data_IF_533101721620
#
_entry.id   IF_533101721620
#
_cell.length_a   1.000
_cell.length_b   1.000
_cell.length_c   1.000
_cell.angle_alpha   90.00
_cell.angle_beta   90.00
_cell.angle_gamma   90.00
#
_symmetry.space_group_name_H-M   'P 1'
#
loop_
_entity.id
_entity.type
_entity.pdbx_description
1 polymer ?
#
# COMPACT_ATOMS: atom_id res chain seq x y z
N UNK A 1 19.69 7.56 11.46
CA UNK A 1 18.95 7.42 10.67
C UNK A 1 17.59 7.45 11.12
N UNK A 2 16.31 7.72 10.24
CA UNK A 2 14.92 7.17 11.19
C UNK A 2 13.89 5.95 10.33
N UNK A 3 13.56 5.46 11.24
CA UNK A 3 12.77 4.26 11.30
C UNK A 3 11.50 4.08 11.53
N UNK A 4 10.39 4.31 10.80
CA UNK A 4 9.44 3.99 11.66
C UNK A 4 8.68 2.34 11.46
N UNK A 5 8.33 1.81 11.93
CA UNK A 5 7.71 0.34 12.42
C UNK A 5 6.23 0.24 12.52
N UNK A 6 5.63 -0.42 11.59
CA UNK A 6 4.36 -0.47 11.36
C UNK A 6 4.04 -1.96 11.48
N UNK A 7 3.31 -2.27 12.24
CA UNK A 7 2.64 -3.68 12.70
C UNK A 7 0.75 -3.77 12.29
N UNK A 8 0.81 -4.31 11.54
CA UNK A 8 -0.86 -4.91 11.24
C UNK A 8 -1.26 -5.92 12.09
N UNK A 9 -2.48 -5.34 12.75
CA UNK A 9 -2.56 -6.42 14.29
C UNK A 9 -3.59 -7.64 13.65
N UNK A 10 -4.36 -7.30 12.99
CA UNK A 10 -5.00 -8.09 12.13
C UNK A 10 -4.63 -8.98 10.51
N UNK A 11 -3.18 -8.58 10.53
CA UNK A 11 -2.49 -9.42 9.72
C UNK A 11 -3.57 -9.66 8.20
N UNK A 12 -3.79 -8.22 8.13
CA UNK A 12 -4.34 -8.02 6.55
C UNK A 12 -4.49 -5.96 6.44
N UNK A 13 -3.99 -5.91 5.38
CA UNK A 13 -4.20 -4.27 4.86
C UNK A 13 -5.48 -3.93 4.00
N UNK A 14 -6.25 -3.28 4.45
CA UNK A 14 -8.01 -2.91 3.68
C UNK A 14 -7.31 -1.08 3.62
N UNK A 15 -6.31 -0.87 2.77
CA UNK A 15 -5.68 0.39 1.78
C UNK A 15 -6.69 -0.36 0.36
N UNK A 16 -7.25 1.16 -0.33
CA UNK A 16 -6.96 0.91 -1.97
C UNK A 16 -6.78 2.00 -2.45
N UNK A 17 -6.23 1.36 -4.21
CA UNK A 17 -6.06 2.46 -4.80
C UNK A 17 -7.39 4.08 -5.36
N UNK A 18 -7.04 5.32 -5.58
CA UNK A 18 -8.01 6.31 -5.61
C UNK A 18 -9.51 5.93 -6.30
N UNK A 19 -9.60 4.86 -7.07
CA UNK A 19 -10.39 4.49 -7.71
C UNK A 19 -11.70 3.47 -7.00
N UNK A 20 -10.79 3.27 -5.78
CA UNK A 20 -11.20 1.81 -4.49
C UNK A 20 -11.48 0.76 -5.28
N UNK A 21 -10.80 -0.18 -6.33
CA UNK A 21 -11.29 -1.07 -7.36
C UNK A 21 -9.59 -2.30 -6.87
N UNK A 22 -8.50 -1.67 -6.54
CA UNK A 22 -7.64 -2.76 -5.92
C UNK A 22 -7.14 -2.16 -4.57
N UNK A 23 -6.30 -3.68 -3.98
CA UNK A 23 -5.57 -3.29 -2.84
C UNK A 23 -4.24 -2.94 -2.84
N UNK A 24 -3.96 -1.53 -2.03
CA UNK A 24 -2.67 -1.02 -1.99
C UNK A 24 -2.05 -1.68 -0.98
N UNK A 25 -0.39 -2.55 -1.25
CA UNK A 25 0.23 -2.84 -0.83
C UNK A 25 1.75 -2.67 -1.76
N UNK A 26 2.81 -2.46 -0.94
CA UNK A 26 2.98 -1.90 0.40
C UNK A 26 2.16 -0.98 0.67
N UNK A 27 1.97 -0.18 2.39
CA UNK A 27 1.50 0.68 2.48
C UNK A 27 2.27 1.96 2.04
N UNK A 28 1.23 2.65 1.11
CA UNK A 28 1.84 3.94 0.24
C UNK A 28 2.57 4.91 1.61
N UNK A 29 3.69 5.59 1.46
CA UNK A 29 4.11 6.60 2.46
C UNK A 29 3.18 7.62 3.02
N UNK A 30 2.61 8.37 1.29
CA UNK A 30 1.35 9.36 1.98
C UNK A 30 0.20 9.28 3.31
N UNK A 31 -0.12 7.78 2.63
CA UNK A 31 -1.16 6.98 3.07
C UNK A 31 -0.71 6.62 4.92
N UNK A 32 -0.02 6.27 4.67
CA UNK A 32 1.22 6.59 6.61
C UNK A 32 1.38 7.89 7.36
N UNK A 33 1.32 8.73 6.49
CA UNK A 33 1.48 10.24 6.80
C UNK A 33 -0.02 10.59 7.34
N UNK A 34 -1.03 10.31 6.59
CA UNK A 34 -2.16 10.79 6.34
C UNK A 34 -2.73 10.30 7.70
N UNK A 35 -2.57 8.84 8.08
CA UNK A 35 -3.02 7.99 9.32
C UNK A 35 -2.03 8.73 10.93
N UNK A 36 -0.88 9.47 10.44
CA UNK A 36 -0.20 10.37 11.88
C UNK A 36 -0.65 11.32 11.76
N UNK A 37 -1.20 11.92 11.04
CA UNK A 37 -1.78 13.49 11.00
C UNK A 37 -3.21 13.67 11.03
N UNK A 38 -4.02 12.30 11.43
CA UNK A 38 -5.19 12.16 12.14
C UNK A 38 -4.78 12.10 12.97
N UNK A 39 -3.76 11.39 13.67
CA UNK A 39 -4.00 10.48 14.93
C UNK A 39 -3.68 12.08 16.08
N UNK A 40 -2.81 12.99 15.10
CA UNK A 40 -2.31 14.49 15.51
C UNK A 40 -3.19 15.37 15.82
N UNK A 41 -4.39 15.52 14.83
CA UNK A 41 -5.54 16.23 14.97
C UNK A 41 -6.79 15.49 16.03
N UNK A 42 -7.04 14.32 15.79
CA UNK A 42 -7.84 13.69 16.51
C UNK A 42 -7.48 13.73 18.05
N UNK A 43 -5.91 14.11 18.21
CA UNK A 43 -5.35 14.38 19.70
C UNK A 43 -5.17 15.55 20.46
N UNK A 44 -5.68 16.51 19.57
CA UNK A 44 -5.30 18.21 20.17
C UNK A 44 -4.54 18.72 19.65
N UNK A 45 -3.97 18.43 18.52
CA UNK A 45 -2.81 19.13 17.35
C UNK A 45 -1.51 19.81 18.08
N UNK A 46 -0.64 18.81 19.14
CA UNK A 46 0.05 19.48 19.94
C UNK A 46 1.38 20.24 18.57
N UNK A 47 1.83 21.38 19.40
CA UNK A 47 2.42 22.04 18.39
C UNK A 47 3.86 21.53 18.12
N UNK A 48 4.49 20.57 18.77
CA UNK A 48 5.48 19.89 18.85
C UNK A 48 5.49 18.54 17.96
N UNK A 49 4.39 18.13 17.69
CA UNK A 49 4.52 16.76 17.20
C UNK A 49 4.02 17.56 15.74
N UNK A 50 3.09 18.91 15.18
CA UNK A 50 2.64 19.28 14.07
C UNK A 50 4.26 19.66 13.69
N UNK A 51 5.31 20.35 14.15
CA UNK A 51 6.76 20.29 14.02
C UNK A 51 7.43 19.20 13.51
N UNK A 52 7.35 18.14 14.12
CA UNK A 52 7.61 17.01 13.76
C UNK A 52 7.37 16.36 12.68
N UNK A 53 6.24 16.37 12.93
CA UNK A 53 5.01 15.99 10.91
C UNK A 53 5.64 16.76 10.24
N UNK A 54 5.90 18.32 10.18
CA UNK A 54 6.33 18.57 9.33
C UNK A 54 7.67 18.91 8.44
N UNK A 55 8.69 18.45 9.90
CA UNK A 55 9.43 17.95 9.69
C UNK A 55 10.01 17.07 8.75
N UNK A 56 9.21 15.97 8.97
CA UNK A 56 8.73 14.16 8.32
C UNK A 56 8.53 14.51 6.50
N UNK A 57 7.67 15.32 6.62
CA UNK A 57 7.05 15.63 4.97
C UNK A 57 7.72 16.19 4.42
N UNK A 58 9.14 16.97 4.90
CA UNK A 58 10.35 17.45 4.33
C UNK A 58 11.12 16.52 3.55
N UNK A 59 11.22 15.69 4.17
CA UNK A 59 11.93 14.51 3.71
C UNK A 59 11.91 14.09 2.17
N UNK A 60 13.10 13.42 1.64
CA UNK A 60 13.02 12.49 0.38
C UNK A 60 12.41 11.14 0.52
N UNK A 61 11.48 10.74 -0.15
CA UNK A 61 10.61 9.80 -0.02
C UNK A 61 11.70 8.52 0.99
N UNK A 62 10.96 8.05 1.91
CA UNK A 62 11.52 6.72 2.23
C UNK A 62 11.87 5.13 1.64
N UNK A 63 13.49 4.86 1.77
CA UNK A 63 13.27 3.60 1.72
C UNK A 63 11.87 2.59 2.51
N UNK A 64 12.09 1.51 2.15
CA UNK A 64 10.90 0.55 2.80
C UNK A 64 11.58 -0.92 2.64
N UNK A 65 10.61 -1.56 3.62
CA UNK A 65 11.25 -2.93 3.98
C UNK A 65 9.54 -3.27 4.34
N UNK A 66 9.07 -4.15 3.09
CA UNK A 66 7.77 -4.78 3.01
C UNK A 66 7.91 -6.31 2.51
N UNK A 67 7.11 -7.31 3.02
CA UNK A 67 6.95 -8.28 2.36
C UNK A 67 6.43 -7.99 1.51
N UNK A 68 5.80 -9.49 0.46
CA UNK A 68 5.23 -9.48 -0.59
C UNK A 68 3.54 -9.63 0.35
N UNK A 69 2.64 -9.51 -0.36
CA UNK A 69 1.30 -10.14 -0.10
C UNK A 69 0.25 -10.43 -1.14
N UNK A 70 -0.77 -11.10 -0.53
CA UNK A 70 -1.90 -12.01 -1.67
C UNK A 70 -2.98 -11.47 -1.41
N UNK A 71 -3.36 -11.22 -2.31
CA UNK A 71 -4.29 -10.21 -2.47
C UNK A 71 -5.99 -11.20 -2.33
N UNK A 72 -6.57 -10.78 -1.79
CA UNK A 72 -7.87 -11.57 -0.86
C UNK A 72 -9.27 -11.33 -2.07
N UNK A 73 -9.98 -12.52 -2.62
CA UNK A 73 -10.66 -12.37 -2.88
C UNK A 73 -11.93 -11.44 -2.78
N UNK A 74 -12.28 -10.35 -3.39
CA UNK A 74 -13.40 -9.16 -3.01
C UNK A 74 -14.69 -10.11 -2.96
N UNK A 75 -15.50 -10.13 -1.81
CA UNK A 75 -16.73 -10.69 -2.06
C UNK A 75 -17.62 -9.35 -2.28
N UNK A 76 -18.51 -9.43 -3.07
CA UNK A 76 -19.59 -7.99 -3.44
C UNK A 76 -20.48 -8.28 -1.88
N UNK A 77 -20.45 -6.99 -1.59
CA UNK A 77 -21.55 -6.79 0.05
C UNK A 77 -22.03 -5.80 -0.24
N UNK A 78 -23.79 -5.83 -0.02
CA UNK A 78 -24.67 -5.12 -0.01
C UNK A 78 -24.79 -4.11 0.74
N UNK A 79 -25.05 -2.89 1.11
CA UNK A 79 -25.01 -2.49 2.58
C UNK A 79 -26.66 -2.51 2.74
N UNK A 80 -27.50 -2.40 4.05
CA UNK A 80 -28.37 -2.93 4.27
C UNK A 80 -29.11 -1.36 4.50
N UNK A 81 -30.52 -1.25 3.71
CA UNK A 81 -31.10 -0.32 3.48
C UNK A 81 -31.59 0.05 4.93
N UNK A 82 -31.26 0.74 5.88
CA UNK A 82 -32.33 0.65 7.27
C UNK A 82 -33.57 1.26 6.82
N UNK A 83 -34.34 0.42 6.35
CA UNK A 83 -35.72 1.31 5.41
C UNK A 83 -36.92 1.03 6.62
N UNK A 84 -37.03 0.24 7.66
CA UNK A 84 -37.62 0.24 8.79
C UNK A 84 -37.45 1.78 9.53
N UNK A 85 -36.35 2.45 9.94
CA UNK A 85 -36.38 2.79 10.57
C UNK A 85 -36.11 4.28 10.17
N UNK A 86 -36.64 5.23 9.24
CA UNK A 86 -37.34 5.84 8.78
C UNK A 86 -36.12 6.60 7.73
N UNK A 87 -35.21 5.27 7.04
CA UNK A 87 -34.16 5.58 5.96
C UNK A 87 -35.04 5.84 5.11
N UNK A 88 -34.14 6.92 3.69
CA UNK A 88 -34.70 7.03 2.46
C UNK A 88 -35.52 6.28 1.53
N UNK A 89 -36.90 5.64 1.66
CA UNK A 89 -37.40 4.34 0.57
C UNK A 89 -37.44 4.83 -0.72
N UNK A 90 -36.81 3.48 -1.09
CA UNK A 90 -36.89 3.28 -2.67
C UNK A 90 -35.21 3.78 -2.89
N UNK A 91 -34.56 4.24 -2.10
CA UNK A 91 -32.92 3.97 -2.57
C UNK A 91 -32.02 2.49 -2.66
N UNK A 92 -31.55 2.40 -3.62
CA UNK A 92 -31.29 1.24 -4.64
C UNK A 92 -29.94 0.67 -3.45
N UNK A 93 -29.81 -0.86 -3.46
CA UNK A 93 -28.29 -1.15 -2.13
C UNK A 93 -27.25 -1.09 -3.18
N UNK A 94 -26.54 -0.11 -2.60
CA UNK A 94 -25.15 0.50 -3.11
C UNK A 94 -24.56 -0.71 -2.71
N UNK A 95 -23.42 -1.27 -3.91
CA UNK A 95 -22.81 -2.45 -4.04
C UNK A 95 -21.62 -1.57 -3.07
N UNK A 96 -20.52 -2.59 -2.17
CA UNK A 96 -19.64 -2.00 -1.70
C UNK A 96 -18.21 -3.29 -1.98
N UNK A 97 -17.32 -3.03 -2.40
CA UNK A 97 -15.89 -3.48 -2.69
C UNK A 97 -15.23 -3.07 -1.24
N UNK A 98 -14.18 -4.24 -0.47
CA UNK A 98 -13.71 -3.71 0.40
C UNK A 98 -12.13 -4.67 -0.34
N UNK A 99 -11.64 -4.61 -1.00
CA UNK A 99 -10.13 -5.09 -1.21
C UNK A 99 -9.11 -5.04 -0.09
N UNK A 100 -8.62 -6.03 -0.38
CA UNK A 100 -7.64 -6.21 0.79
C UNK A 100 -6.55 -7.14 0.45
N UNK A 101 -5.52 -6.95 1.28
CA UNK A 101 -4.47 -8.08 0.49
C UNK A 101 -4.12 -8.64 2.31
N UNK A 102 -3.10 -9.72 2.19
CA UNK A 102 -2.65 -10.46 3.40
C UNK A 102 -1.37 -10.73 3.24
N UNK A 103 -0.40 -9.53 4.14
CA UNK A 103 0.47 -9.35 3.43
C UNK A 103 1.73 -10.89 4.46
N UNK A 104 2.50 -11.22 3.78
CA UNK A 104 3.47 -12.62 4.39
C UNK A 104 3.71 -12.41 5.59
N UNK A 105 4.82 -11.07 6.10
CA UNK A 105 4.78 -10.46 7.07
C UNK A 105 3.98 -9.22 7.51
N UNK A 106 3.77 -9.29 8.97
CA UNK A 106 2.78 -8.34 9.90
C UNK A 106 3.54 -6.95 10.34
N UNK A 107 4.87 -7.02 9.64
CA UNK A 107 5.92 -5.93 9.67
C UNK A 107 6.12 -4.91 8.76
N UNK A 108 5.88 -3.77 9.09
CA UNK A 108 6.77 -2.88 7.10
C UNK A 108 7.67 -1.93 7.93
N UNK A 109 8.24 -1.22 7.61
CA UNK A 109 9.34 -0.49 7.99
C UNK A 109 9.22 0.51 7.00
N UNK A 110 9.21 2.05 7.28
CA UNK A 110 9.42 3.37 6.62
C UNK A 110 11.09 3.67 7.22
N UNK A 111 12.01 3.59 5.86
CA UNK A 111 13.08 4.04 6.62
C UNK A 111 14.08 5.54 5.79
N UNK A 112 14.44 6.34 5.95
CA UNK A 112 15.11 7.43 5.77
C UNK A 112 16.46 7.73 6.03
N UNK A 113 16.94 8.23 5.68
CA UNK A 113 18.42 8.21 5.73
C UNK A 113 19.22 9.27 6.90
N UNK A 114 18.10 9.94 6.56
CA UNK A 114 18.03 11.18 7.76
C UNK A 114 17.79 10.78 8.81
N UNK A 115 18.77 11.37 10.32
CA UNK A 115 18.89 11.68 11.43
C UNK A 115 18.01 12.64 11.83
N UNK A 116 16.83 12.44 12.16
CA UNK A 116 16.43 13.76 13.55
C UNK A 116 17.20 14.07 14.48
N UNK A 117 17.10 15.15 15.12
CA UNK A 117 17.12 15.33 16.98
C UNK A 117 16.69 14.36 17.48
N UNK A 118 17.27 14.50 18.93
CA UNK A 118 16.16 13.39 19.89
C UNK A 118 14.55 14.27 20.09
N UNK A 119 14.78 15.89 19.93
CA UNK A 119 13.27 16.23 20.27
C UNK A 119 12.23 15.45 19.12
N UNK A 120 12.77 15.64 18.24
CA UNK A 120 11.72 15.01 16.46
C UNK A 120 11.81 14.11 16.96
N UNK A 121 12.69 13.12 17.13
CA UNK A 121 12.45 11.57 17.25
C UNK A 121 11.50 11.36 18.63
N UNK A 122 11.10 11.61 19.61
CA UNK A 122 10.20 11.73 20.65
C UNK A 122 8.67 11.89 20.33
N UNK A 123 8.90 13.30 19.22
CA UNK A 123 7.48 13.53 18.80
C UNK A 123 6.96 12.59 18.23
N UNK A 124 7.87 12.33 16.82
CA UNK A 124 7.62 11.37 16.15
C UNK A 124 6.73 9.74 16.61
N UNK A 125 7.80 9.49 17.94
CA UNK A 125 7.25 8.19 18.90
C UNK A 125 5.98 8.82 19.47
N UNK A 126 5.35 9.74 19.95
CA UNK A 126 4.56 10.31 20.85
C UNK A 126 3.38 10.04 19.67
N UNK A 127 3.75 10.39 18.38
CA UNK A 127 2.34 10.33 17.31
C UNK A 127 2.06 9.43 16.25
N UNK A 128 3.19 8.20 16.81
CA UNK A 128 3.31 6.90 16.18
C UNK A 128 2.70 5.83 17.09
N UNK A 129 2.47 6.24 18.64
CA UNK A 129 2.07 5.28 19.56
C UNK A 129 0.12 5.74 19.46
N UNK A 130 -0.32 7.15 19.18
CA UNK A 130 -1.52 7.36 18.38
C UNK A 130 -2.41 6.90 17.63
N UNK A 131 -0.97 6.36 16.44
CA UNK A 131 -2.19 5.99 15.71
C UNK A 131 -2.65 4.08 15.23
N UNK A 132 -3.76 4.58 15.12
CA UNK A 132 -4.83 3.53 15.49
C UNK A 132 -5.00 2.65 14.07
N UNK A 133 -5.61 3.26 13.16
CA UNK A 133 -5.12 2.42 11.78
C UNK A 133 -4.74 3.19 10.47
N UNK A 134 -4.44 2.34 9.39
CA UNK A 134 -3.80 3.17 8.52
C UNK A 134 -4.53 2.16 7.01
N UNK A 135 -5.08 3.47 6.67
CA UNK A 135 -6.45 3.40 5.22
C UNK A 135 -7.88 3.25 6.18
N UNK A 136 -8.45 2.09 5.94
CA UNK A 136 -9.79 1.44 6.68
C UNK A 136 -9.82 1.35 8.13
N UNK A 137 -10.76 1.30 9.01
CA UNK A 137 -11.02 1.18 10.05
C UNK A 137 -10.07 -0.45 10.52
N UNK A 138 -10.53 -1.45 9.32
CA UNK A 138 -10.29 -3.02 9.68
C UNK A 138 -8.68 -3.52 9.17
N UNK A 139 -8.06 -1.89 9.20
CA UNK A 139 -6.10 -2.09 8.92
C UNK A 139 -5.87 -1.70 10.49
N UNK A 140 -6.40 -2.64 11.26
CA UNK A 140 -5.71 -1.98 12.58
C UNK A 140 -4.43 -2.10 12.92
N UNK A 141 -3.41 -1.09 13.16
CA UNK A 141 -1.93 -1.37 13.43
C UNK A 141 -1.08 -0.85 14.89
N UNK A 142 -0.09 -1.47 15.33
CA UNK A 142 0.46 -0.92 15.78
C UNK A 142 1.96 0.30 15.37
N UNK A 143 2.42 1.55 15.59
CA UNK A 143 3.23 1.85 15.13
C UNK A 143 4.33 2.23 16.16
N UNK A 144 5.45 2.82 15.64
CA UNK A 144 7.02 3.34 16.56
C UNK A 144 7.82 4.13 15.83
N UNK A 145 8.46 4.43 16.82
CA UNK A 145 10.12 4.83 15.70
C UNK A 145 10.57 3.54 16.48
N UNK A 146 11.80 3.02 15.50
CA UNK A 146 12.78 2.10 15.19
C UNK A 146 14.01 2.90 16.05
N UNK A 147 14.43 1.80 17.28
CA UNK A 147 15.50 2.45 18.12
C UNK A 147 17.20 2.90 16.83
N UNK A 148 17.97 3.62 17.15
CA UNK A 148 18.80 3.81 16.32
C UNK A 148 19.74 2.59 16.39
N UNK A 149 20.06 1.69 15.37
CA UNK A 149 21.11 0.79 15.29
C UNK A 149 20.28 -0.20 14.99
N UNK A 150 18.50 -0.28 15.05
CA UNK A 150 18.16 -1.82 14.77
C UNK A 150 17.26 -1.90 13.63
N UNK A 151 17.59 -0.49 12.99
CA UNK A 151 16.79 -0.21 11.21
C UNK A 151 16.79 -2.02 10.85
N UNK A 152 16.09 -2.43 9.83
CA UNK A 152 15.63 -3.55 9.22
C UNK A 152 16.37 -2.90 8.33
N UNK A 153 17.25 -4.01 7.17
CA UNK A 153 17.91 -3.37 5.59
C UNK A 153 16.47 -3.25 4.71
N UNK A 154 16.18 -2.13 3.92
CA UNK A 154 15.54 -1.89 2.99
C UNK A 154 15.41 -3.17 1.85
N UNK A 155 14.21 -3.23 1.45
CA UNK A 155 14.13 -4.15 0.09
C UNK A 155 13.25 -3.45 -0.81
N UNK A 156 12.95 -2.37 -0.29
CA UNK A 156 12.38 -1.17 -1.81
C UNK A 156 12.83 0.16 -1.70
N UNK A 157 13.81 0.52 -3.09
CA UNK A 157 14.39 2.10 -2.56
C UNK A 157 13.82 2.78 -3.49
N UNK A 158 13.88 3.99 -2.99
CA UNK A 158 13.12 4.97 -3.90
C UNK A 158 13.70 5.52 -5.35
N UNK A 159 13.73 5.43 -6.53
CA UNK A 159 14.35 5.80 -7.56
C UNK A 159 13.83 6.70 -8.94
N UNK A 160 14.71 6.63 -9.32
CA UNK A 160 13.96 7.34 -11.34
C UNK A 160 14.15 6.22 -12.07
N UNK A 161 14.30 5.14 -12.28
CA UNK A 161 14.70 4.06 -13.30
C UNK A 161 13.19 3.28 -12.82
N UNK A 162 12.83 2.39 -13.99
CA UNK A 162 11.55 1.81 -14.08
C UNK A 162 11.59 0.76 -12.95
N UNK A 163 10.34 1.55 -12.04
CA UNK A 163 9.48 1.32 -10.75
C UNK A 163 8.83 -0.34 -10.86
N UNK A 164 9.51 -1.39 -9.72
CA UNK A 164 8.85 -2.07 -9.77
C UNK A 164 6.79 -1.91 -8.78
N UNK A 165 7.21 -0.61 -8.45
CA UNK A 165 5.96 -0.18 -7.53
C UNK A 165 5.82 1.50 -7.67
N UNK A 166 4.95 1.64 -7.99
CA UNK A 166 4.76 3.57 -7.96
C UNK A 166 3.95 3.94 -6.45
N UNK A 167 4.33 4.57 -5.68
CA UNK A 167 3.68 4.77 -4.45
C UNK A 167 3.42 6.11 -4.03
N UNK A 168 2.33 6.73 -3.69
CA UNK A 168 1.74 7.74 -3.19
C UNK A 168 2.58 8.29 -2.32
N UNK A 169 3.29 9.62 -2.08
CA UNK A 169 4.54 9.93 -0.71
C UNK A 169 3.63 11.34 -0.56
N UNK A 170 4.17 11.54 0.89
CA UNK A 170 3.87 13.04 1.41
C UNK A 170 4.64 13.83 1.00
N UNK A 171 4.44 15.30 0.58
CA UNK A 171 5.54 16.19 0.16
C UNK A 171 5.55 17.31 0.90
N UNK A 172 6.41 18.52 1.25
CA UNK A 172 6.03 19.41 1.76
C UNK A 172 4.94 20.03 1.44
N UNK A 173 3.96 20.70 2.46
CA UNK A 173 3.06 21.21 2.61
C UNK A 173 1.34 20.28 2.50
N UNK A 174 1.90 18.98 2.60
CA UNK A 174 1.07 17.78 2.84
C UNK A 174 -0.08 17.69 4.46
N UNK A 175 0.82 18.75 5.35
CA UNK A 175 -0.01 18.96 6.60
C UNK A 175 -0.94 19.73 6.23
N UNK A 176 -0.75 20.84 5.68
CA UNK A 176 -1.68 21.86 5.78
C UNK A 176 -2.63 21.98 5.03
N UNK A 177 -2.46 20.73 3.66
CA UNK A 177 -3.25 20.54 2.38
C UNK A 177 -4.49 19.66 2.91
N UNK A 178 -3.86 18.54 4.35
CA UNK A 178 -4.83 18.02 4.91
C UNK A 178 -5.62 18.77 5.66
N UNK A 179 -5.27 19.82 6.49
CA UNK A 179 -6.01 20.93 7.51
C UNK A 179 -6.90 21.33 6.79
N UNK A 180 -6.27 22.06 5.72
CA UNK A 180 -7.63 22.83 4.99
C UNK A 180 -8.64 21.61 4.00
N UNK A 181 -8.08 20.30 3.57
CA UNK A 181 -9.31 19.58 3.28
C UNK A 181 -10.49 19.23 3.79
N UNK A 182 -9.89 19.11 5.27
CA UNK A 182 -10.98 19.14 6.81
C UNK A 182 -11.79 19.87 7.11
N UNK A 183 -10.60 21.26 6.74
CA UNK A 183 -11.83 22.51 7.08
C UNK A 183 -12.53 23.06 8.02
N UNK A 184 -12.43 22.04 9.68
CA UNK A 184 -12.92 21.59 10.53
C UNK A 184 -13.53 22.95 11.01
N UNK A 185 -12.24 23.94 11.60
CA UNK A 185 -12.65 25.02 12.10
C UNK A 185 -13.68 26.40 11.50
N UNK A 186 -13.41 26.66 10.08
CA UNK A 186 -14.75 27.32 9.41
C UNK A 186 -16.02 26.46 9.35
N UNK A 187 -16.47 25.24 9.08
CA UNK A 187 -17.71 24.55 9.83
C UNK A 187 -17.98 24.74 10.98
N UNK A 188 -17.18 24.38 12.11
CA UNK A 188 -17.38 24.66 13.31
C UNK A 188 -18.35 25.97 13.98
N UNK A 189 -17.24 27.21 13.05
CA UNK A 189 -17.69 28.47 13.29
C UNK A 189 -18.91 29.11 12.80
N UNK A 190 -18.98 28.29 11.29
CA UNK A 190 -19.79 28.63 10.88
C UNK A 190 -21.39 27.86 11.59
N UNK A 191 -21.29 26.55 11.71
CA UNK A 191 -22.42 25.73 12.48
C UNK A 191 -22.64 26.66 13.63
N UNK A 192 -21.88 27.48 14.68
CA UNK A 192 -22.03 28.25 15.73
C UNK A 192 -22.43 29.43 15.66
N UNK A 193 -22.15 29.71 14.73
CA UNK A 193 -22.82 31.16 14.36
C UNK A 193 -24.57 31.08 13.50
N UNK A 194 -24.77 29.99 13.18
CA UNK A 194 -25.83 29.51 12.12
C UNK A 194 -26.55 29.24 13.52
N UNK A 195 -26.69 28.64 14.79
CA UNK A 195 -27.48 28.30 16.07
C UNK A 195 -27.44 29.57 16.37
N UNK A 196 -26.69 30.63 16.71
CA UNK A 196 -27.04 31.93 17.23
C UNK A 196 -27.87 32.46 16.39
N UNK A 197 -28.06 32.66 14.92
CA UNK A 197 -28.63 32.80 13.88
C UNK A 197 -30.25 32.37 13.90
N UNK A 198 -30.08 31.17 14.43
CA UNK A 198 -31.77 30.56 14.57
C UNK A 198 -32.58 30.54 15.76
N UNK A 199 -31.50 31.07 17.08
CA UNK A 199 -31.82 31.52 18.52
C UNK A 199 -32.04 32.88 18.15
N UNK A 200 -31.58 33.81 17.79
CA UNK A 200 -31.44 35.23 18.00
C UNK A 200 -33.49 35.82 17.05
N UNK A 201 -33.43 36.78 17.50
CA UNK A 201 -34.81 37.68 17.45
C UNK A 201 -34.44 39.16 16.89
N UNK A 202 -35.22 40.09 15.69
CA UNK A 202 -35.13 41.38 15.85
C UNK A 202 -33.97 41.75 15.44
N UNK A 203 -33.09 42.75 15.92
CA UNK A 203 -32.07 43.61 15.77
C UNK A 203 -30.76 42.42 15.39
N UNK A 204 -31.15 41.82 16.89
CA UNK A 204 -29.66 40.72 17.24
C UNK A 204 -29.62 39.85 16.01
N UNK A 205 -30.81 39.27 14.79
CA UNK A 205 -30.85 38.32 13.95
C UNK A 205 -30.46 38.55 12.73
N UNK A 206 -30.86 39.75 12.96
CA UNK A 206 -30.32 40.79 11.63
C UNK A 206 -29.17 41.13 11.58
N UNK A 207 -28.03 41.45 12.67
CA UNK A 207 -26.37 41.93 13.15
C UNK A 207 -25.75 40.36 12.59
N UNK A 208 -26.66 39.27 13.25
CA UNK A 208 -26.05 38.48 12.73
C UNK A 208 -25.73 37.29 11.54
N UNK A 209 -27.35 37.75 10.95
CA UNK A 209 -27.35 37.01 9.38
C UNK A 209 -25.91 37.92 8.51
N UNK A 210 -25.92 39.10 8.67
CA UNK A 210 -25.11 39.84 7.83
C UNK A 210 -23.15 39.64 8.52
N UNK A 211 -23.30 39.52 9.42
CA UNK A 211 -21.79 38.67 9.99
C UNK A 211 -21.51 37.30 9.36
N UNK A 212 -22.86 36.10 9.23
CA UNK A 212 -22.35 35.25 8.28
C UNK A 212 -22.09 35.38 6.90
N UNK A 213 -23.27 36.16 6.35
CA UNK A 213 -22.85 36.63 5.21
C UNK A 213 -21.33 37.32 4.85
N UNK A 214 -20.99 38.48 5.74
CA UNK A 214 -19.54 38.75 5.24
C UNK A 214 -18.34 37.70 5.86
N UNK A 215 -18.88 37.00 6.08
CA UNK A 215 -17.51 35.87 6.44
C UNK A 215 -17.97 35.01 5.76
N UNK A 216 -19.07 34.59 5.55
CA UNK A 216 -19.17 33.46 4.94
C UNK A 216 -20.48 33.39 3.32
N UNK A 217 -19.27 34.31 2.33
CA UNK A 217 -20.33 35.21 1.25
C UNK A 217 -20.83 33.25 0.47
N UNK A 218 -19.78 32.47 0.35
CA UNK A 218 -20.27 31.14 -0.58
C UNK A 218 -21.37 30.21 0.02
N UNK A 219 -21.76 30.71 1.14
CA UNK A 219 -22.64 29.22 2.55
C UNK A 219 -21.51 28.96 3.41
N UNK A 220 -22.04 27.58 3.81
CA UNK A 220 -21.28 26.76 4.61
C UNK A 220 -20.28 26.50 4.00
N UNK A 221 -19.20 26.49 4.62
CA UNK A 221 -17.82 25.66 4.38
C UNK A 221 -17.82 24.02 4.24
N UNK A 222 -17.28 23.75 3.34
CA UNK A 222 -17.38 22.50 2.94
C UNK A 222 -16.28 21.58 3.24
N UNK A 223 -16.12 20.13 4.07
CA UNK A 223 -14.91 19.94 4.03
C UNK A 223 -15.04 18.78 2.48
N UNK A 224 -13.93 18.20 2.08
CA UNK A 224 -13.17 17.74 0.95
C UNK A 224 -12.13 16.74 1.66
N UNK A 225 -12.82 15.64 0.55
CA UNK A 225 -12.01 13.76 0.83
C UNK A 225 -10.43 14.64 0.47
N UNK A 226 -9.40 14.42 1.43
CA UNK A 226 -8.20 14.56 1.22
C UNK A 226 -7.39 13.51 -0.02
N UNK A 227 -6.51 13.99 -0.85
CA UNK A 227 -6.00 12.93 -1.40
C UNK A 227 -4.15 13.89 -1.76
N UNK A 228 -3.67 12.48 -1.84
CA UNK A 228 -2.41 12.86 -1.70
C UNK A 228 -2.14 12.51 -3.86
N UNK A 229 -1.36 13.01 -4.10
CA UNK A 229 -1.49 12.46 -5.67
C UNK A 229 0.24 12.54 -6.39
N UNK A 230 0.78 13.31 -5.41
CA UNK A 230 2.58 12.74 -5.55
C UNK A 230 3.18 11.45 -5.62
N UNK A 231 3.86 10.81 -6.54
CA UNK A 231 4.16 9.58 -6.69
C UNK A 231 5.27 9.43 -6.61
N UNK A 232 6.03 8.26 -6.25
CA UNK A 232 7.49 7.74 -6.35
C UNK A 232 7.55 6.56 -6.94
N UNK A 233 8.61 6.30 -7.91
CA UNK A 233 9.03 4.98 -8.03
C UNK A 233 9.55 4.49 -7.05
N UNK A 234 9.58 2.68 -6.46
CA UNK A 234 10.32 1.94 -6.25
C UNK A 234 10.65 0.85 -7.02
N UNK A 235 11.98 0.67 -7.06
CA UNK A 235 12.72 -0.48 -7.56
C UNK A 235 13.29 -1.45 -5.92
N UNK A 236 13.81 -2.47 -6.77
CA UNK A 236 14.59 -3.47 -5.34
C UNK A 236 16.03 -2.79 -4.97
N UNK A 237 15.67 -2.76 -3.56
CA UNK A 237 16.87 -2.51 -2.81
C UNK A 237 17.55 -3.55 -3.31
N UNK A 238 18.68 -2.91 -3.24
CA UNK A 238 20.35 -4.11 -3.54
C UNK A 238 20.64 -4.78 -2.56
N UNK A 239 19.88 -6.45 -1.98
CA UNK A 239 20.55 -7.32 -1.15
C UNK A 239 19.31 -8.31 -1.24
N UNK A 240 18.52 -9.16 -2.39
CA UNK A 240 18.45 -10.38 -1.59
C UNK A 240 19.15 -10.60 -0.42
N UNK A 241 18.72 -10.59 0.75
CA UNK A 241 19.37 -11.94 1.66
C UNK A 241 18.86 -13.28 1.05
N UNK A 242 19.79 -13.47 0.26
CA UNK A 242 19.70 -14.85 0.19
C UNK A 242 19.25 -15.79 0.69
N UNK A 243 18.34 -16.12 1.74
CA UNK A 243 17.69 -16.92 2.33
C UNK A 243 18.65 -18.64 1.75
N UNK A 244 19.15 -18.87 2.61
CA UNK A 244 20.89 -19.77 2.45
C UNK A 244 20.21 -19.81 1.46
N UNK A 245 21.23 -19.53 0.23
CA UNK A 245 20.78 -19.32 -1.35
C UNK A 245 20.54 -20.52 -1.95
N UNK A 246 19.94 -21.11 -1.83
CA UNK A 246 18.88 -22.23 -2.49
C UNK A 246 19.66 -22.64 -3.68
N UNK A 247 20.23 -24.02 -3.06
CA UNK A 247 21.03 -24.90 -3.78
C UNK A 247 21.36 -25.10 -4.93
N UNK A 248 21.85 -24.50 -6.35
CA UNK A 248 21.38 -24.71 -6.98
C UNK A 248 20.70 -25.93 -8.12
N UNK A 249 19.82 -25.83 -7.84
CA UNK A 249 18.85 -26.94 -8.74
C UNK A 249 19.47 -27.08 -10.08
N UNK A 250 18.56 -27.93 -11.11
CA UNK A 250 18.63 -28.15 -12.18
C UNK A 250 17.54 -26.74 -12.80
N UNK A 251 16.62 -26.35 -11.76
CA UNK A 251 15.76 -25.04 -12.26
C UNK A 251 16.64 -23.39 -12.37
N UNK A 252 15.77 -23.14 -13.69
CA UNK A 252 16.69 -21.93 -14.16
C UNK A 252 15.36 -20.51 -12.97
N UNK A 253 15.57 -19.39 -13.00
CA UNK A 253 14.26 -18.51 -12.50
C UNK A 253 13.30 -18.22 -13.80
N UNK A 254 13.62 -18.17 -14.95
CA UNK A 254 12.97 -18.42 -16.03
C UNK A 254 11.42 -19.32 -16.41
N UNK A 255 10.79 -19.64 -15.12
CA UNK A 255 9.68 -20.36 -15.44
C UNK A 255 8.65 -20.36 -16.21
N UNK A 256 8.33 -21.25 -17.05
CA UNK A 256 7.31 -20.91 -18.33
C UNK A 256 5.90 -22.14 -17.61
N UNK A 257 4.89 -21.32 -17.57
CA UNK A 257 3.62 -22.15 -17.38
C UNK A 257 2.84 -22.50 -18.55
N UNK A 258 2.71 -23.70 -19.06
CA UNK A 258 1.67 -24.10 -20.32
C UNK A 258 0.27 -24.66 -19.95
N UNK A 259 -0.32 -24.06 -20.44
CA UNK A 259 -1.90 -24.56 -20.29
C UNK A 259 -2.21 -25.05 -21.37
N UNK A 260 -2.71 -26.46 -21.30
CA UNK A 260 -3.23 -27.93 -21.66
C UNK A 260 -4.51 -26.87 -22.54
N UNK A 261 -4.58 -26.17 -23.93
CA UNK A 261 -6.30 -25.64 -24.58
C UNK A 261 -7.06 -26.50 -24.77
N UNK A 262 -7.02 -28.08 -25.39
CA UNK A 262 -7.79 -29.17 -25.40
C UNK A 262 -6.90 -30.25 -25.35
N UNK A 263 -7.83 -31.28 -25.64
CA UNK A 263 -7.51 -32.72 -25.98
C UNK A 263 -8.05 -33.37 -24.28
N UNK A 264 -8.22 -34.86 -24.15
CA UNK A 264 -8.31 -35.76 -23.26
C UNK A 264 -7.53 -35.03 -21.79
N UNK A 265 -7.98 -35.34 -20.47
CA UNK A 265 -7.12 -35.15 -19.80
C UNK A 265 -6.38 -36.11 -19.07
N UNK A 266 -4.71 -35.74 -18.82
CA UNK A 266 -3.61 -36.24 -18.83
C UNK A 266 -3.71 -36.54 -17.42
N UNK A 267 -3.66 -37.87 -16.94
CA UNK A 267 -3.00 -38.46 -15.81
C UNK A 267 -2.25 -38.59 -15.29
N UNK A 268 -1.22 -39.23 -14.36
CA UNK A 268 -0.17 -39.33 -13.81
C UNK A 268 0.91 -40.39 -14.99
N UNK A 269 0.04 -41.36 -15.40
CA UNK A 269 0.16 -42.34 -16.20
C UNK A 269 0.87 -41.32 -17.76
N UNK A 270 0.36 -40.41 -18.39
CA UNK A 270 1.03 -39.76 -19.34
C UNK A 270 2.27 -38.74 -18.80
N UNK A 271 2.42 -38.72 -17.99
CA UNK A 271 3.67 -38.18 -17.75
C UNK A 271 4.98 -37.75 -18.85
N UNK A 272 5.14 -39.49 -18.87
CA UNK A 272 6.59 -39.77 -19.67
C UNK A 272 5.95 -39.39 -20.87
N UNK A 273 4.90 -39.72 -21.53
CA UNK A 273 4.44 -39.22 -23.13
C UNK A 273 4.80 -37.90 -23.21
N UNK A 274 4.26 -36.80 -22.49
CA UNK A 274 3.87 -35.41 -22.45
C UNK A 274 5.61 -34.90 -22.42
N UNK A 275 6.36 -35.38 -21.27
CA UNK A 275 7.34 -35.11 -21.14
C UNK A 275 8.33 -35.13 -22.11
N UNK A 276 8.57 -36.37 -23.11
CA UNK A 276 8.83 -36.60 -24.13
C UNK A 276 8.40 -36.55 -25.17
N UNK A 277 7.30 -35.41 -25.63
CA UNK A 277 7.08 -35.04 -26.51
C UNK A 277 7.04 -33.53 -26.26
N UNK A 278 7.49 -33.02 -25.50
CA UNK A 278 7.66 -31.81 -25.31
C UNK A 278 9.56 -31.25 -25.41
N UNK A 279 10.36 -32.52 -24.66
CA UNK A 279 11.67 -32.69 -25.02
C UNK A 279 11.86 -33.20 -26.98
N UNK A 280 11.34 -33.80 -27.15
CA UNK A 280 11.03 -33.95 -29.10
C UNK A 280 11.03 -32.20 -30.22
N UNK A 281 9.70 -31.57 -29.29
CA UNK A 281 9.41 -30.20 -29.91
C UNK A 281 10.68 -29.56 -29.80
N UNK A 282 11.60 -29.52 -28.56
CA UNK A 282 12.30 -28.90 -28.17
C UNK A 282 13.54 -28.78 -28.80
N UNK A 283 13.99 -30.21 -29.07
CA UNK A 283 14.86 -31.16 -30.18
C UNK A 283 14.75 -30.58 -31.14
N UNK A 284 13.42 -30.14 -32.21
CA UNK A 284 13.29 -29.74 -33.09
C UNK A 284 12.97 -28.46 -33.84
N UNK A 285 12.98 -27.76 -32.34
CA UNK A 285 12.28 -26.19 -32.60
C UNK A 285 14.43 -25.60 -32.74
N UNK A 286 15.38 -26.41 -32.43
CA UNK A 286 16.29 -25.88 -32.50
C UNK A 286 17.25 -25.65 -33.32
N UNK A 287 16.12 -26.66 -34.74
CA UNK A 287 17.05 -26.11 -35.88
C UNK A 287 17.95 -27.67 -36.25
N UNK A 288 18.08 -28.72 -37.64
CA UNK A 288 19.47 -29.55 -37.64
C UNK A 288 20.77 -29.21 -37.63
N UNK A 289 21.41 -28.13 -37.11
CA UNK A 289 22.52 -27.91 -37.35
C UNK A 289 23.09 -27.22 -36.18
N UNK A 290 22.60 -26.95 -34.49
CA UNK A 290 23.04 -26.51 -34.47
C UNK A 290 23.05 -28.16 -32.94
N UNK A 291 24.25 -27.79 -32.26
CA UNK A 291 24.41 -29.24 -31.28
C UNK A 291 23.57 -28.78 -30.04
N UNK A 292 23.18 -29.97 -29.82
CA UNK A 292 21.40 -29.85 -28.96
C UNK A 292 22.44 -29.83 -27.63
N UNK A 293 21.81 -28.78 -26.50
CA UNK A 293 22.43 -28.83 -24.96
C UNK A 293 22.38 -29.95 -24.46
N UNK A 294 23.46 -30.14 -23.30
CA UNK A 294 23.44 -31.30 -22.42
C UNK A 294 22.39 -31.34 -21.84
N UNK A 295 21.92 -30.77 -21.05
CA UNK A 295 20.36 -30.80 -20.37
C UNK A 295 19.65 -31.29 -20.99
N UNK A 296 19.69 -31.07 -22.09
CA UNK A 296 18.26 -31.58 -23.00
C UNK A 296 18.58 -32.85 -24.05
N UNK A 297 19.68 -32.90 -24.61
CA UNK A 297 20.24 -33.96 -25.60
C UNK A 297 20.58 -35.32 -24.23
N UNK A 298 20.81 -35.45 -22.68
CA UNK A 298 21.53 -36.18 -22.22
C UNK A 298 22.91 -36.96 -22.56
N UNK A 299 23.84 -35.60 -23.50
CA UNK A 299 24.68 -36.27 -24.17
C UNK A 299 26.57 -35.26 -23.73
N UNK A 300 27.42 -36.08 -23.30
CA UNK A 300 28.16 -34.56 -23.24
C UNK A 300 28.55 -34.28 -24.39
N UNK A 301 29.76 -33.20 -24.34
CA UNK A 301 30.73 -32.74 -25.35
C UNK A 301 31.55 -33.90 -26.20
N UNK A 302 31.63 -34.95 -25.46
CA UNK A 302 32.33 -36.62 -26.15
C UNK A 302 31.17 -37.33 -26.61
N UNK A 303 30.15 -37.20 -27.13
CA UNK A 303 28.93 -37.81 -27.36
C UNK A 303 28.26 -39.02 -26.86
N UNK A 304 29.23 -38.94 -24.79
CA UNK A 304 28.31 -39.64 -24.19
C UNK A 304 27.81 -39.90 -23.43
N UNK A 305 26.59 -40.76 -22.60
CA UNK A 305 25.81 -40.41 -21.50
C UNK A 305 26.30 -39.27 -20.96
N UNK A 306 25.30 -38.85 -20.50
CA UNK A 306 25.88 -37.45 -19.41
C UNK A 306 25.63 -37.94 -17.94
N UNK A 307 26.73 -37.49 -17.14
CA UNK A 307 26.43 -37.32 -15.75
C UNK A 307 25.91 -36.08 -14.85
N UNK A 308 25.57 -35.17 -15.79
CA UNK A 308 24.59 -34.12 -15.27
C UNK A 308 23.15 -34.61 -15.55
N UNK A 309 22.21 -33.43 -14.62
CA UNK A 309 20.74 -33.40 -14.75
C UNK A 309 20.37 -33.12 -15.67
N UNK A 310 19.88 -33.97 -16.63
CA UNK A 310 18.98 -33.34 -18.19
C UNK A 310 17.98 -34.32 -18.53
N UNK A 311 16.92 -33.91 -19.00
CA UNK A 311 15.66 -34.04 -19.68
C UNK A 311 15.37 -35.41 -20.65
N UNK A 312 16.62 -35.85 -20.73
CA UNK A 312 16.68 -37.32 -21.16
C UNK A 312 16.85 -38.43 -20.38
N UNK A 313 15.63 -39.30 -21.14
CA UNK A 313 15.17 -40.42 -20.42
C UNK A 313 15.12 -41.74 -21.23
#
# INVERSE_FOLDING_TARGET
>A
MLALGIRYLTRYAVATDLARQRPEWPPHPGRVFMAMAAAHFETGGDAQERAALEWLEALRPPALRASEADERTTVRTYVPVNDAHGGIVGRARQERGFPRCRPHEDQVFLIWEEDPCDEVREKLGEVCRKVTRIGHSMSAVQMWVVRNGEEPQPNLLPGEGEPLARLRVATRGTMRSLEAAFNGKAIEEYDDLADRVATATGAQKRRLKREMEEKYPAGRPEWRRPKILDWQGYGRGGASVDGPGAIPGPFDDGFIVLRKDDGPALGLESTLQLTGALRNAAMKARGSDAVPPEWLSGHDASGRPSRRVHVAF
#
